data_IF_762241877820
#
_entry.id   IF_762241877820
#
_cell.length_a   1.000
_cell.length_b   1.000
_cell.length_c   1.000
_cell.angle_alpha   90.00
_cell.angle_beta   90.00
_cell.angle_gamma   90.00
#
_symmetry.space_group_name_H-M   'P 1'
#
loop_
_entity.id
_entity.type
_entity.pdbx_description
1 polymer ?
#
# COMPACT_ATOMS: atom_id res chain seq x y z
N UNK A 1 -15.13 -1.01 1.37
CA UNK A 1 -13.88 -1.01 2.41
C UNK A 1 -14.26 1.02 2.85
N UNK A 2 -13.67 1.04 3.80
CA UNK A 2 -13.85 2.55 4.47
C UNK A 2 -12.32 3.14 4.47
N UNK A 3 -10.66 2.35 4.77
CA UNK A 3 -9.95 2.82 4.59
C UNK A 3 -8.80 2.05 4.25
N UNK A 4 -7.56 2.25 3.92
CA UNK A 4 -6.54 1.21 3.29
C UNK A 4 -5.94 0.08 5.21
N UNK A 5 -5.79 -1.13 4.69
CA UNK A 5 -5.13 -1.87 5.50
C UNK A 5 -3.86 -2.41 4.79
N UNK A 6 -3.09 -2.88 5.93
CA UNK A 6 -1.45 -3.54 5.39
C UNK A 6 -2.09 -5.15 4.95
N UNK A 7 -1.11 -5.23 3.55
CA UNK A 7 -1.58 -6.49 2.76
C UNK A 7 -0.19 -7.26 3.66
N UNK A 8 0.79 -6.83 2.89
CA UNK A 8 2.50 -6.97 3.52
C UNK A 8 3.17 -6.91 4.86
N UNK A 9 3.15 -7.17 5.67
CA UNK A 9 4.33 -6.26 6.65
C UNK A 9 5.87 -6.80 6.32
N UNK A 10 6.72 -5.81 6.55
CA UNK A 10 7.87 -6.42 7.47
C UNK A 10 7.70 -7.12 8.63
N UNK A 11 8.38 -8.29 9.16
CA UNK A 11 8.08 -8.46 10.62
C UNK A 11 9.27 -7.84 11.38
N UNK A 12 9.59 -8.24 12.31
CA UNK A 12 11.14 -7.74 12.93
C UNK A 12 12.14 -8.19 12.31
N UNK A 13 12.35 -9.43 11.54
CA UNK A 13 13.81 -10.13 11.28
C UNK A 13 13.59 -9.73 9.77
N UNK A 14 12.58 -8.42 9.31
CA UNK A 14 12.67 -8.57 8.07
C UNK A 14 12.21 -9.70 7.03
N UNK A 15 11.58 -10.55 7.58
CA UNK A 15 10.86 -10.90 6.61
C UNK A 15 9.36 -10.65 6.10
N UNK A 16 9.03 -10.74 5.23
CA UNK A 16 7.73 -10.59 4.39
C UNK A 16 6.67 -11.39 4.97
N UNK A 17 5.32 -10.76 5.65
CA UNK A 17 4.25 -11.87 6.37
C UNK A 17 2.71 -11.28 5.65
N UNK A 18 2.11 -11.92 4.98
CA UNK A 18 1.30 -11.18 4.42
C UNK A 18 0.44 -11.39 5.97
N UNK A 19 -0.53 -10.22 5.86
CA UNK A 19 -1.55 -9.65 7.04
C UNK A 19 -3.21 -10.71 6.40
N UNK A 20 -3.24 -11.63 7.77
CA UNK A 20 -4.50 -12.32 7.57
C UNK A 20 -6.19 -11.78 7.46
N UNK A 21 -6.41 -10.23 7.78
CA UNK A 21 -7.26 -9.85 7.54
C UNK A 21 -7.61 -9.58 6.18
N UNK A 22 -6.66 -8.67 5.54
CA UNK A 22 -5.87 -8.53 3.80
C UNK A 22 -6.48 -9.68 3.27
N UNK A 23 -6.38 -10.73 3.21
CA UNK A 23 -6.52 -11.84 2.79
C UNK A 23 -7.81 -11.99 3.03
N UNK A 24 -8.26 -12.36 3.69
CA UNK A 24 -9.80 -12.42 4.43
C UNK A 24 -10.79 -11.02 3.39
N UNK A 25 -10.61 -10.15 3.36
CA UNK A 25 -11.35 -9.12 2.49
C UNK A 25 -10.92 -9.43 1.00
N UNK A 26 -9.96 -9.87 0.70
CA UNK A 26 -9.50 -10.21 -1.07
C UNK A 26 -10.39 -11.52 -1.11
N UNK A 27 -10.57 -12.38 -0.24
CA UNK A 27 -11.61 -13.64 -0.25
C UNK A 27 -13.05 -13.03 -0.56
N UNK A 28 -13.44 -12.02 -0.40
CA UNK A 28 -15.10 -12.01 -0.02
C UNK A 28 -14.70 -10.81 -1.52
N UNK A 29 -13.88 -10.75 -2.15
CA UNK A 29 -14.32 -10.00 -3.70
C UNK A 29 -14.23 -11.16 -4.65
N UNK A 30 -16.18 -10.53 -5.33
CA UNK A 30 -16.38 -11.99 -6.18
C UNK A 30 -16.06 -11.24 -7.77
N UNK A 31 -16.03 -9.99 -7.64
CA UNK A 31 -16.21 -9.05 -8.95
C UNK A 31 -14.83 -9.32 -9.35
N UNK A 32 -14.57 -8.94 -11.32
CA UNK A 32 -13.44 -8.22 -11.36
C UNK A 32 -12.58 -7.43 -10.84
N UNK A 33 -10.88 -8.20 -10.93
CA UNK A 33 -10.28 -7.00 -10.20
C UNK A 33 -9.19 -6.01 -11.07
N UNK A 34 -9.55 -4.70 -10.90
CA UNK A 34 -8.49 -3.80 -11.66
C UNK A 34 -7.62 -3.72 -10.56
N UNK A 35 -5.73 -4.15 -10.76
CA UNK A 35 -4.83 -3.45 -9.31
C UNK A 35 -4.23 -2.32 -9.87
N UNK A 36 -3.95 -1.83 -9.31
CA UNK A 36 -2.74 -0.32 -9.28
C UNK A 36 -2.08 -0.15 -8.51
N UNK A 37 -1.10 -0.56 -9.26
CA UNK A 37 0.23 -0.57 -7.91
C UNK A 37 1.11 1.11 -8.27
N UNK A 38 2.06 1.64 -6.74
CA UNK A 38 2.53 2.43 -7.28
C UNK A 38 3.72 2.12 -6.10
N UNK A 39 5.28 2.16 -6.64
CA UNK A 39 6.49 1.87 -6.50
C UNK A 39 7.33 3.12 -6.95
N UNK A 40 8.74 3.43 -5.78
CA UNK A 40 9.49 4.65 -5.56
C UNK A 40 9.80 4.87 -4.86
N UNK A 41 10.80 5.79 -4.58
CA UNK A 41 11.82 6.15 -3.93
C UNK A 41 10.61 6.81 -2.29
N UNK A 42 11.10 6.59 -0.96
CA UNK A 42 10.72 7.20 -0.29
C UNK A 42 10.67 8.24 -0.32
N UNK A 43 9.33 9.67 0.21
CA UNK A 43 8.74 10.89 -0.12
C UNK A 43 8.81 11.09 -1.50
N UNK A 44 8.25 10.52 -2.07
CA UNK A 44 8.32 11.20 -3.64
C UNK A 44 6.44 11.30 -4.10
N UNK A 45 6.05 11.16 -2.61
CA UNK A 45 4.38 11.43 -2.93
C UNK A 45 3.43 10.12 -3.56
N UNK A 46 3.96 9.10 -3.22
CA UNK A 46 2.95 8.30 -3.75
C UNK A 46 1.35 8.06 -3.30
N UNK A 47 1.62 7.97 -1.83
CA UNK A 47 0.05 7.64 -0.96
C UNK A 47 -0.48 8.61 -1.11
N UNK A 48 -0.01 9.80 -1.83
CA UNK A 48 -0.83 11.61 -1.91
C UNK A 48 -1.43 10.98 -3.54
N UNK A 49 -0.70 10.33 -4.22
CA UNK A 49 -1.22 9.79 -5.52
C UNK A 49 -2.24 9.32 -5.67
N UNK A 50 -2.06 8.21 -5.02
CA UNK A 50 -3.00 6.66 -4.30
C UNK A 50 -4.35 7.21 -3.80
N UNK A 51 -4.01 8.24 -2.75
CA UNK A 51 -5.79 9.04 -2.24
C UNK A 51 -6.37 10.04 -3.52
N UNK A 52 -5.42 10.33 -3.97
CA UNK A 52 -6.45 10.88 -5.80
C UNK A 52 -7.01 10.17 -6.67
N UNK A 53 -5.83 9.26 -6.62
CA UNK A 53 -7.10 7.92 -7.57
C UNK A 53 -7.97 7.21 -6.51
N UNK A 54 -7.89 7.48 -5.47
CA UNK A 54 -9.16 6.82 -4.46
C UNK A 54 -10.41 7.84 -4.42
N UNK A 55 -10.03 8.86 -5.14
CA UNK A 55 -11.40 9.55 -4.67
C UNK A 55 -12.28 10.21 -3.22
N UNK A 56 -10.77 9.49 -2.72
CA UNK A 56 -11.26 9.75 -0.79
C UNK A 56 -9.99 11.24 -0.52
N UNK A 57 -10.72 12.07 0.74
CA UNK A 57 -9.80 12.74 1.48
C UNK A 57 -9.19 12.40 2.43
N UNK A 58 -9.21 10.95 2.78
CA UNK A 58 -8.72 10.48 3.90
C UNK A 58 -8.24 8.94 3.41
N UNK A 59 -6.97 8.34 3.90
CA UNK A 59 -7.22 7.34 2.99
C UNK A 59 -5.67 6.36 3.02
N UNK A 60 -4.61 6.55 2.52
CA UNK A 60 -3.36 6.22 2.63
C UNK A 60 -2.58 7.34 3.54
N UNK A 61 -1.78 6.90 4.68
CA UNK A 61 -1.18 7.51 5.61
C UNK A 61 -0.08 8.33 4.79
N UNK A 62 -0.11 9.80 4.79
CA UNK A 62 0.82 10.64 4.61
C UNK A 62 1.49 11.29 5.86
N UNK A 63 3.38 10.41 5.19
CA UNK A 63 4.02 10.72 5.77
C UNK A 63 4.71 12.39 6.19
N UNK A 64 4.47 12.99 6.99
CA UNK A 64 5.10 14.17 7.21
C UNK A 64 6.50 14.76 7.96
N UNK A 65 6.37 13.44 8.56
CA UNK A 65 8.15 13.03 9.06
C UNK A 65 9.58 12.57 8.37
N UNK A 66 10.69 12.20 9.01
CA UNK A 66 12.02 11.46 7.81
C UNK A 66 11.70 10.01 8.14
N UNK A 67 11.05 9.51 9.15
CA UNK A 67 11.09 8.06 9.30
C UNK A 67 9.79 7.58 8.20
N UNK A 68 9.82 6.53 7.59
CA UNK A 68 8.90 5.72 6.65
C UNK A 68 7.78 5.54 7.27
N UNK A 69 6.85 5.95 7.38
CA UNK A 69 5.10 5.43 7.97
C UNK A 69 4.57 4.30 6.92
N UNK A 70 4.45 4.34 5.84
CA UNK A 70 4.36 2.91 4.85
C UNK A 70 5.50 2.27 5.30
N UNK A 71 5.13 1.29 5.98
CA UNK A 71 6.25 -0.29 6.27
C UNK A 71 5.45 -1.21 5.42
N UNK A 72 6.04 -1.91 4.50
CA UNK A 72 5.51 -2.93 3.62
C UNK A 72 4.52 -2.37 2.34
N UNK A 73 3.63 -3.29 2.30
CA UNK A 73 2.72 -3.03 1.15
C UNK A 73 1.15 -2.69 1.56
N UNK A 74 0.67 -1.80 1.57
CA UNK A 74 -0.88 -1.10 1.49
C UNK A 74 -1.83 -1.23 0.59
N UNK A 75 -2.79 -2.11 0.73
CA UNK A 75 -4.09 -1.88 -0.08
C UNK A 75 -5.23 -1.29 0.40
N UNK A 76 -6.09 -0.95 -0.78
CA UNK A 76 -7.32 -0.18 -0.74
C UNK A 76 -8.25 -0.68 -1.69
N UNK A 77 -9.52 -1.43 -1.20
CA UNK A 77 -10.47 -2.17 -2.08
C UNK A 77 -12.25 -1.25 -2.17
N UNK A 78 -11.82 -0.41 -3.92
CA UNK A 78 -13.24 0.09 -3.70
C UNK A 78 -13.69 -0.28 -5.34
N UNK A 79 -15.16 0.46 -5.32
CA UNK A 79 -15.60 0.31 -6.82
C UNK A 79 -15.20 0.99 -7.57
N UNK A 80 -15.03 -0.06 -8.64
CA UNK A 80 -14.46 0.99 -10.16
C UNK A 80 -14.59 1.93 -10.26
N UNK A 81 -14.40 3.36 -10.85
CA UNK A 81 -14.92 4.46 -10.68
C UNK A 81 -15.43 4.33 -12.35
N UNK A 82 -14.69 4.02 -13.21
CA UNK A 82 -15.41 3.59 -14.87
C UNK A 82 -16.32 2.47 -15.04
N UNK A 83 -15.74 1.05 -14.68
CA UNK A 83 -16.15 0.31 -15.27
C UNK A 83 -17.33 -0.70 -13.86
N UNK A 84 -18.70 -0.07 -14.28
CA UNK A 84 -19.42 -0.74 -13.29
C UNK A 84 -19.04 -2.58 -13.37
N UNK A 85 -19.18 -3.14 -12.06
CA UNK A 85 -19.30 -4.84 -11.56
C UNK A 85 -17.77 -4.81 -11.35
N UNK A 86 -16.82 -4.37 -11.48
CA UNK A 86 -15.57 -4.30 -11.14
C UNK A 86 -15.14 -3.76 -9.72
N UNK A 87 -13.94 -4.62 -9.05
CA UNK A 87 -13.23 -3.88 -7.91
C UNK A 87 -11.95 -3.58 -8.62
N UNK A 88 -11.92 -2.33 -7.54
CA UNK A 88 -10.54 -1.34 -8.23
C UNK A 88 -9.38 -1.70 -6.95
N UNK A 89 -8.54 -2.33 -6.64
CA UNK A 89 -7.16 -2.87 -5.91
C UNK A 89 -6.29 -1.50 -5.77
N UNK A 90 -6.11 -0.42 -4.98
CA UNK A 90 -5.05 0.09 -4.96
C UNK A 90 -4.18 -0.58 -4.04
N UNK A 91 -3.29 -0.59 -4.28
CA UNK A 91 -1.84 -0.78 -3.67
C UNK A 91 -0.61 0.14 -3.60
N UNK A 92 -0.33 0.50 -2.13
CA UNK A 92 0.69 1.70 -1.88
C UNK A 92 2.07 0.47 -1.49
N UNK A 93 3.10 1.28 -2.37
CA UNK A 93 4.24 0.74 -1.31
C UNK A 93 4.96 1.32 -0.29
N UNK A 94 6.03 0.88 0.81
CA UNK A 94 6.75 1.58 1.33
C UNK A 94 8.40 2.29 0.16
N UNK A 95 8.42 3.16 0.52
CA UNK A 95 10.16 3.58 -0.29
C UNK A 95 10.61 3.38 -0.47
N UNK A 96 11.50 2.94 -1.54
CA UNK A 96 12.97 2.52 -1.53
C UNK A 96 13.70 3.34 -1.18
N UNK A 97 15.13 2.87 -0.59
CA UNK A 97 15.92 3.84 0.43
C UNK A 97 15.21 4.52 1.83
N UNK A 98 14.89 4.11 1.84
CA UNK A 98 14.74 4.63 3.33
C UNK A 98 15.65 4.31 4.10
N UNK A 99 16.35 5.05 4.86
CA UNK A 99 17.25 5.10 5.38
C UNK A 99 17.45 3.67 6.85
N UNK A 100 16.83 3.60 7.26
CA UNK A 100 16.49 2.37 8.10
C UNK A 100 16.84 0.82 7.45
N UNK A 101 16.79 0.95 6.22
CA UNK A 101 16.92 -0.52 5.69
C UNK A 101 18.14 -0.20 4.49
N UNK A 102 18.71 1.30 3.90
CA UNK A 102 20.17 1.52 3.44
C UNK A 102 21.34 0.68 4.42
N UNK A 103 21.56 0.23 5.52
CA UNK A 103 21.96 -0.25 6.42
C UNK A 103 22.50 -1.97 5.88
N UNK A 104 21.07 -2.66 5.22
CA UNK A 104 21.35 -4.13 4.38
C UNK A 104 21.51 -4.00 3.07
N UNK A 105 21.80 -2.52 2.50
CA UNK A 105 22.46 -3.09 0.97
C UNK A 105 24.15 -2.97 1.14
N UNK A 106 24.79 -2.19 1.93
CA UNK A 106 26.18 -2.15 2.10
C UNK A 106 26.57 -2.83 3.03
N UNK A 107 27.13 -4.03 3.09
CA UNK A 107 27.89 -4.66 3.89
C UNK A 107 29.37 -4.02 3.64
N UNK A 108 29.81 -4.03 5.27
CA UNK A 108 31.18 -3.47 4.97
C UNK A 108 32.57 -4.27 4.40
#
# INVERSE_FOLDING_TARGET
>A
MTEPVCLIENDKDGKLRVHPQALDILRQIKQPVVVVTVVGLYRTGKSYLMNKLSGKRMGFALGATIQSKTKGIWMWALPHPIKVGHTLVLLDTEGLGDVEKVLFLYPV
#
